data_IF_222055997556
#
_entry.id   IF_222055997556
#
_cell.length_a   1.000
_cell.length_b   1.000
_cell.length_c   1.000
_cell.angle_alpha   90.00
_cell.angle_beta   90.00
_cell.angle_gamma   90.00
#
_symmetry.space_group_name_H-M   'P 1'
#
loop_
_entity.id
_entity.type
_entity.pdbx_description
1 polymer ?
#
# COMPACT_ATOMS: atom_id res chain seq x y z
N UNK A 1 21.46 32.88 -5.22
CA UNK A 1 20.48 32.66 -3.89
C UNK A 1 19.12 33.44 -4.28
N UNK A 2 18.24 32.72 -4.73
CA UNK A 2 17.45 31.20 -4.66
C UNK A 2 16.52 30.95 -5.98
N UNK A 3 16.77 29.72 -6.66
CA UNK A 3 16.34 29.25 -7.56
C UNK A 3 15.09 28.07 -7.50
N UNK A 4 14.02 29.10 -6.83
CA UNK A 4 12.58 28.26 -6.87
C UNK A 4 12.36 26.90 -7.09
N UNK A 5 13.03 25.95 -6.19
CA UNK A 5 12.32 24.31 -6.28
C UNK A 5 11.00 23.93 -6.33
N UNK A 6 10.34 24.74 -7.64
CA UNK A 6 9.13 24.06 -8.45
C UNK A 6 8.97 23.57 -9.38
N UNK A 7 9.82 22.22 -9.06
CA UNK A 7 10.05 21.42 -10.57
C UNK A 7 8.72 21.11 -10.71
N UNK A 8 8.18 21.31 -12.26
CA UNK A 8 6.83 21.04 -12.67
C UNK A 8 6.39 19.50 -12.17
N UNK A 9 5.71 19.05 -11.09
CA UNK A 9 5.13 17.77 -11.02
C UNK A 9 4.29 17.36 -12.43
N UNK A 10 5.17 16.53 -12.78
CA UNK A 10 4.74 15.70 -14.47
C UNK A 10 3.48 15.12 -13.76
N UNK A 11 2.73 15.13 -14.81
CA UNK A 11 0.86 14.77 -14.31
C UNK A 11 0.63 13.56 -14.59
N UNK A 12 1.35 12.59 -15.15
CA UNK A 12 1.44 11.25 -14.37
C UNK A 12 2.08 10.87 -13.29
N UNK A 13 2.82 11.67 -12.39
CA UNK A 13 3.10 11.03 -11.13
C UNK A 13 1.20 11.25 -10.08
N UNK A 14 0.54 12.01 -10.78
CA UNK A 14 -0.93 12.44 -10.33
C UNK A 14 -1.85 10.46 -10.49
N UNK A 15 -1.42 10.25 -11.52
CA UNK A 15 -1.86 9.07 -12.42
C UNK A 15 -1.21 7.70 -11.65
N UNK A 16 -0.30 7.96 -11.23
CA UNK A 16 0.97 7.02 -10.22
C UNK A 16 0.11 6.69 -8.99
N UNK A 17 0.00 7.94 -8.44
CA UNK A 17 -0.53 8.30 -7.43
C UNK A 17 -1.94 7.92 -7.05
N UNK A 18 -2.62 7.82 -8.34
CA UNK A 18 -3.89 7.43 -8.29
C UNK A 18 -4.53 6.28 -8.46
N UNK A 19 -3.39 5.56 -9.28
CA UNK A 19 -3.62 4.19 -9.52
C UNK A 19 -3.48 2.97 -7.84
N UNK A 20 -2.42 3.96 -7.36
CA UNK A 20 -2.32 3.28 -6.09
C UNK A 20 -2.85 3.23 -4.71
N UNK A 21 -3.34 4.55 -4.86
CA UNK A 21 -5.05 4.78 -4.05
C UNK A 21 -5.78 3.41 -4.32
N UNK A 22 -6.27 3.58 -5.58
CA UNK A 22 -7.41 2.31 -5.80
C UNK A 22 -6.76 1.17 -5.36
N UNK A 23 -5.38 0.54 -5.92
CA UNK A 23 -5.59 -0.67 -5.62
C UNK A 23 -5.11 -0.88 -4.37
N UNK A 24 -4.48 0.11 -3.50
CA UNK A 24 -4.09 0.04 -2.35
C UNK A 24 -5.75 -0.60 -1.50
N UNK A 25 -6.56 0.52 -1.78
CA UNK A 25 -7.88 0.33 -1.15
C UNK A 25 -8.57 -0.50 -1.04
N UNK A 26 -8.20 -1.78 -2.42
CA UNK A 26 -9.12 -3.38 -2.73
C UNK A 26 -8.11 -4.14 -2.15
N UNK A 27 -7.08 -3.45 -1.95
CA UNK A 27 -6.45 -4.91 -1.24
C UNK A 27 -6.61 -4.85 0.25
N UNK A 28 -6.49 -3.54 0.91
CA UNK A 28 -6.78 -3.31 2.19
C UNK A 28 -8.34 -4.10 2.86
N UNK A 29 -8.87 -3.45 1.62
CA UNK A 29 -10.52 -4.08 2.23
C UNK A 29 -10.65 -5.61 1.93
N UNK A 30 -10.04 -6.01 0.97
CA UNK A 30 -9.90 -7.43 0.55
C UNK A 30 -9.33 -8.30 2.40
N UNK A 31 -8.01 -8.02 2.70
CA UNK A 31 -7.33 -8.07 3.73
C UNK A 31 -8.09 -8.17 5.06
N UNK A 32 -9.14 -6.96 5.23
CA UNK A 32 -9.85 -6.88 6.29
C UNK A 32 -10.96 -7.88 6.34
N UNK A 33 -11.87 -7.66 5.30
CA UNK A 33 -12.67 -9.27 5.01
C UNK A 33 -12.29 -10.70 5.48
N UNK A 34 -10.93 -11.19 5.02
CA UNK A 34 -10.40 -12.32 5.24
C UNK A 34 -9.75 -12.13 6.87
N UNK A 35 -9.65 -11.01 7.75
CA UNK A 35 -9.11 -10.95 8.33
C UNK A 35 -10.17 -11.15 9.43
N UNK A 36 -11.58 -10.69 9.51
CA UNK A 36 -12.53 -10.58 10.02
C UNK A 36 -13.13 -11.97 10.05
N UNK A 37 -13.47 -12.64 8.80
CA UNK A 37 -13.83 -14.02 8.31
C UNK A 37 -12.72 -15.49 9.38
N UNK A 38 -11.63 -14.82 9.11
CA UNK A 38 -10.50 -15.95 9.65
C UNK A 38 -11.06 -15.47 11.42
N UNK A 39 -11.09 -14.46 12.03
CA UNK A 39 -11.91 -14.37 13.42
C UNK A 39 -12.82 -14.97 13.75
N UNK A 40 -13.83 -14.47 13.04
CA UNK A 40 -15.30 -15.29 13.38
C UNK A 40 -15.11 -16.41 13.32
N UNK A 41 -14.35 -17.32 12.27
CA UNK A 41 -14.54 -18.53 11.68
C UNK A 41 -14.14 -19.85 12.88
N UNK A 42 -13.88 -19.21 14.07
CA UNK A 42 -13.30 -19.78 15.86
C UNK A 42 -11.92 -21.06 15.63
N UNK A 43 -11.17 -20.50 14.31
CA UNK A 43 -9.97 -21.33 14.26
C UNK A 43 -9.35 -21.52 16.13
N UNK A 44 -8.93 -22.04 16.59
CA UNK A 44 -9.04 -22.66 17.97
C UNK A 44 -7.80 -21.43 18.03
N UNK A 45 -7.75 -21.01 19.38
CA UNK A 45 -6.99 -19.94 19.94
C UNK A 45 -5.55 -20.77 20.37
N UNK A 46 -5.84 -21.36 20.85
CA UNK A 46 -4.62 -22.86 21.05
C UNK A 46 -3.71 -23.08 20.10
N UNK A 47 -4.25 -23.05 18.56
CA UNK A 47 -3.42 -24.04 17.65
C UNK A 47 -2.18 -22.86 18.11
N UNK A 48 -0.62 -24.07 18.42
CA UNK A 48 0.67 -24.32 18.36
C UNK A 48 0.89 -24.15 16.86
N UNK A 49 1.62 -22.60 17.00
CA UNK A 49 2.47 -22.46 15.62
C UNK A 49 1.96 -22.56 14.12
N UNK A 50 2.05 -21.14 13.67
CA UNK A 50 2.31 -20.40 12.84
C UNK A 50 2.76 -19.23 13.08
N UNK A 51 2.42 -18.22 14.06
CA UNK A 51 2.72 -16.78 14.46
C UNK A 51 3.05 -16.47 16.07
N UNK A 52 3.75 -17.28 16.80
CA UNK A 52 4.03 -17.05 17.88
C UNK A 52 5.20 -16.10 18.40
N UNK A 53 4.67 -14.85 17.67
CA UNK A 53 5.53 -13.46 17.83
C UNK A 53 5.24 -12.62 18.71
N UNK A 54 6.29 -11.69 19.53
CA UNK A 54 5.79 -10.89 20.87
C UNK A 54 5.25 -10.14 20.05
N UNK A 55 5.08 -9.56 18.91
CA UNK A 55 3.93 -8.60 18.17
C UNK A 55 2.82 -9.30 17.66
N UNK A 56 1.56 -8.60 18.34
CA UNK A 56 0.16 -8.51 17.68
C UNK A 56 0.28 -9.00 16.08
N UNK A 57 -0.07 -10.23 15.60
CA UNK A 57 -0.36 -10.21 14.37
C UNK A 57 -0.88 -9.09 13.57
N UNK A 58 -0.52 -9.02 11.82
CA UNK A 58 -1.33 -7.98 11.22
C UNK A 58 -2.22 -8.18 10.98
N UNK A 59 -3.56 -9.18 11.02
CA UNK A 59 -4.19 -9.24 11.17
C UNK A 59 -5.42 -8.95 12.56
N UNK A 60 -4.40 -8.68 13.41
CA UNK A 60 -5.30 -8.01 14.48
C UNK A 60 -5.16 -6.48 14.30
N UNK A 61 -4.17 -5.69 14.12
CA UNK A 61 -4.55 -4.47 13.54
C UNK A 61 -5.65 -4.49 12.23
N UNK A 62 -5.54 -5.26 11.59
CA UNK A 62 -6.92 -5.07 10.96
C UNK A 62 -7.86 -5.14 10.66
N UNK A 63 -8.28 -5.86 11.88
CA UNK A 63 -9.41 -5.99 12.59
C UNK A 63 -10.21 -5.11 13.99
N UNK A 64 -9.32 -4.47 14.57
CA UNK A 64 -9.08 -4.00 15.70
C UNK A 64 -9.21 -2.35 15.77
N UNK A 65 -8.03 -1.96 14.05
CA UNK A 65 -8.03 -0.89 13.79
C UNK A 65 -8.16 -0.33 12.57
N UNK A 66 -9.20 -1.07 12.00
CA UNK A 66 -9.48 -0.72 10.27
C UNK A 66 -9.02 0.05 9.60
N UNK A 67 -9.35 1.29 10.28
CA UNK A 67 -8.86 2.47 9.35
C UNK A 67 -7.37 3.10 9.58
N UNK A 68 -7.33 2.66 10.47
CA UNK A 68 -5.04 2.66 10.83
C UNK A 68 -4.76 1.62 9.68
N UNK A 69 -5.15 0.66 9.55
CA UNK A 69 -4.74 -0.66 8.67
C UNK A 69 -4.45 -0.05 6.83
N UNK A 70 -6.29 0.37 7.01
CA UNK A 70 -6.30 1.05 5.45
C UNK A 70 -5.64 2.18 4.97
N UNK A 71 -5.31 3.13 5.91
CA UNK A 71 -4.49 4.26 5.34
C UNK A 71 -3.02 3.73 5.08
N UNK A 72 -2.27 3.32 5.94
CA UNK A 72 -1.04 2.53 5.69
C UNK A 72 -1.15 1.55 4.55
N UNK A 73 -1.92 0.72 4.24
CA UNK A 73 -1.71 -0.17 2.71
C UNK A 73 -1.85 0.83 1.78
N UNK A 74 -2.96 1.41 2.08
CA UNK A 74 -2.75 2.99 0.78
C UNK A 74 -1.86 3.94 0.77
N UNK A 75 -1.23 3.67 1.69
CA UNK A 75 -0.03 5.07 1.48
C UNK A 75 1.23 4.34 1.27
N UNK A 76 1.11 2.69 0.83
CA UNK A 76 2.42 2.05 0.70
C UNK A 76 2.04 2.07 -0.97
N UNK A 77 1.09 1.75 -1.24
CA UNK A 77 0.68 1.48 -2.61
C UNK A 77 0.27 2.63 -3.39
N UNK A 78 0.32 3.86 -3.02
CA UNK A 78 0.58 5.13 -3.60
C UNK A 78 2.27 5.20 -3.65
N UNK A 79 3.11 5.29 -2.70
CA UNK A 79 4.26 5.54 -3.43
C UNK A 79 4.78 4.24 -4.15
N UNK A 80 4.26 3.13 -4.10
CA UNK A 80 4.64 2.48 -5.36
C UNK A 80 3.99 2.94 -6.73
N UNK A 81 3.16 3.56 -6.76
CA UNK A 81 2.56 3.64 -7.89
C UNK A 81 3.16 4.79 -8.25
N UNK A 82 3.72 5.87 -7.39
CA UNK A 82 4.77 6.59 -7.68
C UNK A 82 5.92 6.61 -8.53
N UNK A 83 6.82 5.70 -7.26
CA UNK A 83 7.78 4.69 -8.01
C UNK A 83 7.96 4.05 -9.48
N UNK A 84 6.35 3.38 -9.45
CA UNK A 84 6.24 2.76 -10.98
C UNK A 84 6.57 3.62 -12.21
N UNK A 85 5.58 4.80 -12.19
CA UNK A 85 5.99 5.60 -13.23
C UNK A 85 6.46 6.42 -13.12
N UNK A 86 7.41 6.85 -11.96
CA UNK A 86 8.92 7.06 -12.19
C UNK A 86 10.10 6.38 -13.20
N UNK A 87 9.92 5.19 -13.07
CA UNK A 87 11.05 4.29 -13.15
C UNK A 87 10.02 3.95 -15.21
N UNK A 88 9.15 3.66 -15.42
CA UNK A 88 8.58 4.01 -16.42
C UNK A 88 8.81 5.10 -17.55
N UNK A 89 8.89 6.46 -16.97
CA UNK A 89 9.45 7.59 -17.24
C UNK A 89 11.00 7.52 -18.04
N UNK A 90 11.65 7.03 -16.91
CA UNK A 90 12.91 6.82 -17.39
C UNK A 90 13.71 5.65 -18.17
N UNK A 91 12.20 4.73 -18.53
CA UNK A 91 12.44 3.70 -18.99
C UNK A 91 12.48 4.50 -20.63
N UNK A 92 11.19 5.15 -20.76
CA UNK A 92 10.74 5.55 -22.19
C UNK A 92 11.78 6.79 -22.69
N UNK A 93 12.44 7.64 -21.58
CA UNK A 93 13.31 8.87 -21.90
C UNK A 93 14.65 8.14 -22.50
N UNK A 94 14.93 6.80 -21.58
CA UNK A 94 15.78 6.17 -22.12
C UNK A 94 15.66 5.37 -23.61
N UNK A 95 14.52 4.77 -23.88
CA UNK A 95 14.04 3.90 -25.35
C UNK A 95 13.94 5.33 -26.39
N UNK A 96 13.76 6.76 -26.15
CA UNK A 96 13.41 7.34 -26.80
C UNK A 96 14.89 8.99 -27.57
N UNK A 97 15.76 8.55 -26.96
CA UNK A 97 17.24 8.83 -27.09
C UNK A 97 17.23 10.23 -26.93
N UNK A 98 16.68 10.73 -25.41
CA UNK A 98 17.31 12.00 -25.00
C UNK A 98 18.25 11.82 -23.99
#
# INVERSE_FOLDING_TARGET
>A
MEKSFMGRIHPHYYLGALSGLIIGYVISKIYQVWAIVYRESRFDPNMSDSWNTNSPPIWVTATENPNSFSFWVVLIYIIIGIIFVRLLQIKINKETGE
#
